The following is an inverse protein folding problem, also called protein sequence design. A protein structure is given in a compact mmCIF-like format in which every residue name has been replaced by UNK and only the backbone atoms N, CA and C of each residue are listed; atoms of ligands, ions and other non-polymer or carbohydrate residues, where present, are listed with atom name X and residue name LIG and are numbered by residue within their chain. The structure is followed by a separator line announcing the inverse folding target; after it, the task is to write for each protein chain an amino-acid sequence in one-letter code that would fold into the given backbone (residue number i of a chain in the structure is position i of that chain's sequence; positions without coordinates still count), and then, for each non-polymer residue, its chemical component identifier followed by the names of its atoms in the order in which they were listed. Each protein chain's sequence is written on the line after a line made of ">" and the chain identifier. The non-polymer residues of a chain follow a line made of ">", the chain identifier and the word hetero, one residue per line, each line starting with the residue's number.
data_IF_722460953561
#
_entry.id   IF_722460953561
#
_cell.length_a   1.000
_cell.length_b   1.000
_cell.length_c   1.000
_cell.angle_alpha   90.00
_cell.angle_beta   90.00
_cell.angle_gamma   90.00
#
_symmetry.space_group_name_H-M   'P 1'
#
loop_
_entity.id
_entity.type
_entity.pdbx_description
1 polymer ?
#
# COMPACT_ATOMS: atom_id res chain seq x y z
N UNK A 1 4.96 7.32 -8.05
CA UNK A 1 4.18 6.92 -6.87
C UNK A 1 3.38 5.70 -7.76
N UNK A 2 2.26 6.17 -8.80
CA UNK A 2 1.23 5.35 -9.32
C UNK A 2 2.20 4.20 -9.88
N UNK A 3 3.64 4.47 -10.29
CA UNK A 3 4.21 3.10 -11.36
C UNK A 3 4.80 2.19 -10.25
N UNK A 4 5.36 2.72 -9.55
CA UNK A 4 5.81 1.86 -8.07
C UNK A 4 4.86 1.28 -7.55
N UNK A 5 3.98 1.73 -7.12
CA UNK A 5 2.48 1.00 -6.40
C UNK A 5 1.64 0.11 -7.07
N UNK A 6 1.91 0.09 -8.76
CA UNK A 6 1.26 -0.91 -9.45
C UNK A 6 2.92 -2.33 -9.83
N UNK A 7 3.77 -1.58 -9.68
CA UNK A 7 4.80 -2.95 -9.93
C UNK A 7 5.02 -3.82 -8.86
N UNK A 8 4.69 -3.50 -7.41
CA UNK A 8 4.40 -4.03 -6.01
C UNK A 8 3.20 -5.09 -6.10
N UNK A 9 2.09 -3.96 -6.52
CA UNK A 9 0.27 -4.60 -6.82
C UNK A 9 0.60 -6.26 -7.78
N UNK A 10 1.23 -6.21 -9.10
CA UNK A 10 1.43 -7.21 -9.57
C UNK A 10 2.18 -8.47 -8.93
N UNK A 11 3.07 -7.87 -8.16
CA UNK A 11 3.80 -9.28 -7.41
C UNK A 11 2.92 -10.02 -6.50
N UNK A 12 2.14 -8.87 -5.45
CA UNK A 12 0.95 -9.47 -4.94
C UNK A 12 0.04 -10.37 -5.44
N UNK A 13 -0.57 -9.51 -6.36
CA UNK A 13 -1.60 -10.70 -7.45
C UNK A 13 -1.28 -12.22 -7.66
N UNK A 14 0.42 -12.52 -7.15
CA UNK A 14 0.80 -13.27 -7.40
C UNK A 14 0.96 -14.13 -6.15
N UNK A 15 0.15 -14.09 -5.17
CA UNK A 15 0.27 -14.49 -3.46
C UNK A 15 -1.70 -14.45 -3.66
N UNK A 16 -1.59 -15.70 -2.71
CA UNK A 16 -2.87 -16.09 -2.23
C UNK A 16 -3.36 -15.66 -0.95
N UNK A 17 -3.22 -14.01 -1.07
CA UNK A 17 -3.56 -13.27 -0.24
C UNK A 17 -5.15 -12.53 0.02
N UNK A 18 -5.89 -12.76 0.69
CA UNK A 18 -7.03 -11.77 0.86
C UNK A 18 -7.38 -10.82 1.95
N UNK A 19 -6.74 -10.19 3.13
CA UNK A 19 -6.41 -9.36 3.67
C UNK A 19 -4.74 -9.03 3.65
N UNK A 20 -4.51 -7.87 4.11
CA UNK A 20 -3.32 -7.24 3.53
C UNK A 20 -3.54 -6.02 4.63
N UNK A 21 -2.53 -5.89 5.23
CA UNK A 21 -1.74 -4.73 6.06
C UNK A 21 -0.95 -3.66 5.28
N UNK A 22 -1.00 -2.59 5.24
CA UNK A 22 0.26 -1.28 4.47
C UNK A 22 0.60 -0.59 5.66
N UNK A 23 1.60 -0.48 6.04
CA UNK A 23 2.42 0.46 6.65
C UNK A 23 3.39 1.40 6.15
N UNK A 24 2.61 2.43 6.39
CA UNK A 24 3.25 3.66 5.65
C UNK A 24 3.95 4.50 6.63
N UNK A 25 5.20 4.88 5.67
CA UNK A 25 5.92 6.14 6.56
C UNK A 25 5.51 7.42 5.91
N UNK A 26 6.15 8.23 7.14
CA UNK A 26 6.04 9.80 6.38
C UNK A 26 6.76 10.38 4.82
N UNK A 27 7.27 9.40 4.36
CA UNK A 27 8.43 9.90 3.46
C UNK A 27 7.10 9.28 1.99
N UNK A 28 8.19 9.56 0.99
CA UNK A 28 7.66 9.09 -0.62
C UNK A 28 7.48 7.51 -0.48
N UNK A 29 8.19 6.36 0.09
CA UNK A 29 7.33 5.65 -0.23
C UNK A 29 6.22 4.93 1.11
N UNK A 30 6.14 6.07 1.85
CA UNK A 30 4.18 6.49 2.23
C UNK A 30 3.32 6.72 1.15
N UNK A 31 3.84 8.01 0.47
CA UNK A 31 3.06 7.97 -0.67
C UNK A 31 2.67 6.47 -1.68
N UNK A 32 3.70 6.15 -1.85
CA UNK A 32 3.62 4.40 -2.63
C UNK A 32 3.00 3.41 -2.39
N UNK A 33 3.12 3.54 -0.53
CA UNK A 33 2.12 2.29 0.21
C UNK A 33 0.55 3.12 -0.06
N UNK A 34 -0.14 4.11 0.09
CA UNK A 34 -1.21 4.61 0.10
C UNK A 34 -1.79 4.36 -1.37
N UNK A 35 -0.94 4.67 -2.70
CA UNK A 35 -1.23 4.83 -3.64
C UNK A 35 -1.42 2.76 -3.97
N UNK A 36 -0.49 2.02 -3.54
CA UNK A 36 -0.53 0.71 -3.45
C UNK A 36 -1.99 0.24 -2.64
N UNK A 37 -2.38 0.65 -1.52
CA UNK A 37 -3.46 0.42 -0.86
C UNK A 37 -4.62 0.55 -1.84
N UNK A 38 -4.72 1.59 -1.92
CA UNK A 38 -5.83 1.85 -3.06
C UNK A 38 -6.12 1.18 -4.32
N UNK A 39 -5.09 0.91 -4.61
CA UNK A 39 -5.21 -0.32 -6.10
C UNK A 39 -5.58 -1.80 -5.25
N UNK A 40 -5.32 -2.01 -4.41
CA UNK A 40 -5.21 -3.20 -3.75
C UNK A 40 -6.73 -3.16 -3.22
N UNK A 41 -7.52 -1.92 -2.77
CA UNK A 41 -9.01 -2.08 -1.99
C UNK A 41 -9.90 -2.04 -3.21
N UNK A 42 -9.49 -1.37 -4.31
CA UNK A 42 -10.52 -1.31 -6.05
C UNK A 42 -10.29 -2.51 -6.25
N UNK A 43 -9.47 -3.26 -6.07
CA UNK A 43 -9.38 -5.17 -6.73
C UNK A 43 -9.87 -5.54 -5.57
N UNK A 44 -10.58 -5.26 -4.56
CA UNK A 44 -11.56 -6.68 -3.61
C UNK A 44 -10.40 -7.18 -2.86
N UNK A 45 -8.95 -6.66 -2.42
CA UNK A 45 -8.69 -6.83 -0.95
C UNK A 45 -9.47 -5.91 -0.02
N UNK A 46 -9.33 -7.07 1.31
CA UNK A 46 -9.45 -6.61 2.48
C UNK A 46 -8.23 -6.25 3.01
N UNK A 47 -7.89 -4.90 3.34
CA UNK A 47 -6.59 -3.63 3.48
C UNK A 47 -6.96 -2.89 4.78
N UNK A 48 -5.67 -2.60 5.45
CA UNK A 48 -5.64 -1.94 6.41
C UNK A 48 -4.33 -1.17 6.24
N UNK A 49 -4.98 0.05 6.42
CA UNK A 49 -3.76 1.27 6.12
C UNK A 49 -2.73 1.49 7.45
N UNK A 50 -1.95 1.50 7.86
CA UNK A 50 -1.07 2.72 9.29
C UNK A 50 -0.44 3.32 8.73
N UNK A 51 -0.30 4.64 8.98
CA UNK A 51 0.30 5.44 8.53
C UNK A 51 1.32 5.52 10.33
N UNK A 52 2.72 5.22 9.92
CA UNK A 52 3.66 5.24 10.96
C UNK A 52 4.63 5.97 10.95
N UNK A 53 4.47 7.16 11.89
CA UNK A 53 5.62 8.34 11.57
C UNK A 53 5.56 9.42 12.81
N UNK A 54 6.07 10.35 13.04
CA UNK A 54 5.77 11.64 13.83
C UNK A 54 5.38 12.51 12.83
N UNK A 55 4.36 12.66 13.31
CA UNK A 55 3.12 13.97 12.59
C UNK A 55 4.11 15.37 12.47
N UNK A 56 5.36 15.57 13.30
CA UNK A 56 5.79 16.86 14.00
C UNK A 56 7.37 17.06 13.16
N UNK A 57 7.21 16.28 12.22
CA UNK A 57 8.81 16.02 11.59
C UNK A 57 8.01 16.45 9.74
#
# INVERSE_FOLDING_TARGET
>A
MENAAWAVFKRIKERDAKRITVVCGIGNNGGDGFALSRLLYINGYEVNVYLFGDESK
#
